data_IF_794816162244
#
_entry.id   IF_794816162244
#
_cell.length_a   1.000
_cell.length_b   1.000
_cell.length_c   1.000
_cell.angle_alpha   90.00
_cell.angle_beta   90.00
_cell.angle_gamma   90.00
#
_symmetry.space_group_name_H-M   'P 1'
#
loop_
_entity.id
_entity.type
_entity.pdbx_description
1 polymer ?
#
# COMPACT_ATOMS: atom_id res chain seq x y z
N UNK A 1 0.04 -16.99 7.60
CA UNK A 1 -1.63 -16.25 7.28
C UNK A 1 -1.49 -15.07 7.30
N UNK A 2 -1.56 -14.46 6.14
CA UNK A 2 -2.17 -13.05 6.64
C UNK A 2 -3.09 -12.49 6.89
N UNK A 3 -3.16 -11.83 7.59
CA UNK A 3 -4.83 -10.88 8.34
C UNK A 3 -5.36 -10.73 6.66
N UNK A 4 -6.92 -11.51 6.52
CA UNK A 4 -7.66 -11.54 5.54
C UNK A 4 -9.28 -11.30 6.03
N UNK A 5 -9.97 -11.08 5.17
CA UNK A 5 -11.21 -11.55 5.43
C UNK A 5 -12.27 -13.04 5.22
N UNK A 6 -13.03 -12.97 6.48
CA UNK A 6 -13.50 -14.37 6.48
C UNK A 6 -13.54 -15.52 5.36
N UNK A 7 -13.83 -15.15 4.39
CA UNK A 7 -14.16 -15.82 2.75
C UNK A 7 -12.78 -15.77 2.20
N UNK A 8 -11.47 -15.29 2.08
CA UNK A 8 -10.30 -15.02 1.92
C UNK A 8 -8.66 -15.42 2.30
N UNK A 9 -8.31 -16.53 2.18
CA UNK A 9 -6.98 -17.11 2.73
C UNK A 9 -6.04 -16.79 1.96
N UNK A 10 -4.82 -16.13 2.41
CA UNK A 10 -3.95 -15.51 2.02
C UNK A 10 -2.57 -16.14 2.67
N UNK A 11 -2.09 -17.25 1.88
CA UNK A 11 -0.67 -17.97 2.25
C UNK A 11 0.19 -17.00 1.48
N UNK A 12 1.41 -16.97 2.15
CA UNK A 12 2.49 -15.96 1.84
C UNK A 12 4.19 -16.84 2.26
N UNK A 13 4.97 -16.94 1.38
CA UNK A 13 6.26 -17.74 0.81
C UNK A 13 7.73 -16.51 0.92
N UNK A 14 8.34 -16.36 1.34
CA UNK A 14 9.65 -15.33 1.28
C UNK A 14 10.08 -15.21 2.49
N UNK A 15 11.01 -13.94 2.67
CA UNK A 15 11.10 -13.36 3.60
C UNK A 15 10.05 -12.13 4.50
N UNK A 16 9.70 -12.00 5.62
CA UNK A 16 8.97 -11.08 5.76
C UNK A 16 9.44 -9.63 5.16
N UNK A 17 8.73 -8.64 4.90
CA UNK A 17 8.31 -7.51 4.17
C UNK A 17 8.40 -7.00 5.24
N UNK A 18 9.00 -5.82 5.18
CA UNK A 18 8.28 -4.32 6.06
C UNK A 18 7.94 -3.39 5.25
N UNK A 19 7.94 -2.02 6.28
CA UNK A 19 7.54 -0.48 5.45
C UNK A 19 8.07 0.39 4.55
N UNK A 20 9.72 -0.83 5.06
CA UNK A 20 10.92 0.58 3.70
C UNK A 20 10.52 -0.76 2.68
N UNK A 21 10.23 -1.86 2.48
CA UNK A 21 9.81 -2.43 1.50
C UNK A 21 9.19 -2.15 0.82
N UNK A 22 8.00 -1.93 1.66
CA UNK A 22 6.87 -1.55 1.10
C UNK A 22 6.86 -0.34 0.34
N UNK A 23 7.85 0.80 0.95
CA UNK A 23 8.29 1.72 0.13
C UNK A 23 8.76 1.55 -1.43
N UNK A 24 9.86 1.12 -1.37
CA UNK A 24 10.47 0.43 -2.57
C UNK A 24 9.55 0.06 -3.90
N UNK A 25 8.37 -0.76 -2.79
CA UNK A 25 7.30 -1.92 -3.55
C UNK A 25 6.20 -0.45 -4.37
N UNK A 26 6.07 0.37 -3.89
CA UNK A 26 5.25 1.46 -4.07
C UNK A 26 5.66 2.71 -4.78
N UNK A 27 6.79 2.49 -4.49
CA UNK A 27 7.66 3.35 -5.74
C UNK A 27 7.89 3.14 -7.11
N UNK A 28 8.31 1.59 -6.88
CA UNK A 28 8.07 0.36 -8.55
C UNK A 28 7.06 0.83 -9.04
N UNK A 29 5.63 0.46 -8.31
CA UNK A 29 4.62 0.57 -9.25
C UNK A 29 4.22 1.75 -9.72
N UNK A 30 4.55 2.57 -9.21
CA UNK A 30 4.30 4.37 -9.49
C UNK A 30 4.84 4.34 -10.38
N UNK A 31 6.06 3.94 -11.01
CA UNK A 31 7.19 4.18 -12.22
C UNK A 31 6.21 3.15 -13.20
N UNK A 32 5.66 2.17 -12.77
CA UNK A 32 5.44 1.06 -13.82
C UNK A 32 3.82 1.31 -14.12
N UNK A 33 3.32 2.11 -13.86
CA UNK A 33 1.64 2.26 -13.91
C UNK A 33 1.89 3.78 -15.31
N UNK A 34 3.10 4.06 -15.70
CA UNK A 34 3.03 4.61 -16.68
C UNK A 34 3.38 3.65 -18.26
N UNK A 35 3.09 2.36 -17.67
CA UNK A 35 4.12 1.57 -18.83
C UNK A 35 2.76 0.45 -19.19
N UNK A 36 2.60 -0.39 -20.33
CA UNK A 36 2.23 -1.50 -21.07
C UNK A 36 1.74 -2.34 -19.83
N UNK A 37 1.02 -3.00 -19.70
CA UNK A 37 0.78 -4.82 -18.66
C UNK A 37 2.08 -5.68 -19.20
N UNK A 38 2.67 -6.16 -18.01
CA UNK A 38 3.74 -7.20 -18.06
C UNK A 38 4.87 -6.49 -18.72
N UNK A 39 5.02 -5.21 -19.46
CA UNK A 39 6.20 -4.45 -19.47
C UNK A 39 7.28 -4.59 -18.91
N UNK A 40 8.78 -4.74 -19.16
CA UNK A 40 10.14 -4.63 -18.37
C UNK A 40 10.03 -2.69 -18.70
N UNK A 41 11.06 -2.76 -17.44
CA UNK A 41 11.25 -1.14 -17.45
C UNK A 41 12.83 -1.26 -16.86
N UNK A 42 13.40 0.38 -17.09
CA UNK A 42 14.36 0.49 -16.14
C UNK A 42 14.79 1.45 -14.60
N UNK A 43 15.40 1.31 -13.86
CA UNK A 43 15.65 2.09 -13.00
C UNK A 43 17.03 2.34 -12.51
N UNK A 44 17.70 3.67 -12.25
CA UNK A 44 18.69 3.67 -11.68
C UNK A 44 18.70 3.56 -10.39
N UNK A 45 19.51 2.85 -9.42
CA UNK A 45 19.23 3.14 -8.01
C UNK A 45 19.58 4.10 -7.48
N UNK A 46 20.27 4.95 -7.88
CA UNK A 46 20.31 6.37 -7.33
C UNK A 46 18.91 7.37 -7.41
N UNK A 47 18.27 7.13 -8.82
CA UNK A 47 16.89 7.76 -8.73
C UNK A 47 15.83 6.77 -8.09
N UNK A 48 15.71 5.58 -7.93
CA UNK A 48 14.86 4.89 -6.61
C UNK A 48 15.49 5.45 -5.45
N UNK A 49 16.45 5.34 -4.90
CA UNK A 49 17.05 5.94 -3.38
C UNK A 49 16.81 7.26 -3.21
N UNK A 50 16.73 8.16 -4.42
CA UNK A 50 16.43 9.60 -3.74
C UNK A 50 14.93 10.11 -3.88
N UNK A 51 13.90 9.05 -4.68
CA UNK A 51 12.49 9.36 -4.84
C UNK A 51 12.05 8.91 -3.49
N UNK A 52 12.79 8.02 -2.31
CA UNK A 52 12.73 7.44 -0.95
C UNK A 52 13.24 8.31 -0.39
N UNK A 53 13.75 9.27 -0.45
CA UNK A 53 14.60 10.53 0.42
C UNK A 53 15.83 9.86 1.08
N UNK A 54 16.10 8.83 0.13
CA UNK A 54 17.69 8.50 1.16
C UNK A 54 18.61 8.92 0.33
N UNK A 55 20.05 8.63 1.38
CA UNK A 55 20.98 9.05 0.86
C UNK A 55 21.47 7.97 0.07
N UNK A 56 22.58 8.49 -0.93
CA UNK A 56 23.08 7.15 -2.19
C UNK A 56 24.50 6.69 -2.26
N UNK A 57 24.63 6.33 -0.67
CA UNK A 57 26.34 5.72 -0.68
C UNK A 57 25.79 4.26 -0.57
N UNK A 58 27.60 3.69 -0.54
CA UNK A 58 27.58 2.07 -0.87
C UNK A 58 26.48 0.79 -0.02
N UNK A 59 26.16 1.87 1.37
CA UNK A 59 25.32 0.85 2.67
C UNK A 59 23.63 1.25 1.69
N UNK A 60 23.83 2.35 1.32
CA UNK A 60 22.04 2.37 1.05
C UNK A 60 22.22 1.87 -0.51
N UNK A 61 22.73 1.34 -1.22
CA UNK A 61 23.33 0.31 -2.18
C UNK A 61 23.15 -1.01 -1.95
N UNK A 62 23.61 -1.51 -0.92
CA UNK A 62 23.74 -2.89 -0.25
C UNK A 62 21.80 -2.88 0.00
N UNK A 63 21.49 -2.11 1.11
CA UNK A 63 20.41 -2.06 1.67
C UNK A 63 19.85 -2.51 0.34
N UNK A 64 19.40 -1.11 -0.37
CA UNK A 64 18.60 -1.39 -1.94
C UNK A 64 18.38 -2.87 -2.37
N UNK A 65 19.59 -3.60 -2.69
CA UNK A 65 19.44 -4.55 -3.09
C UNK A 65 18.85 -5.53 -2.32
N UNK A 66 19.53 -5.65 -1.05
CA UNK A 66 18.57 -6.93 -0.27
C UNK A 66 17.15 -6.46 -0.37
N UNK A 67 16.34 -5.43 -0.13
CA UNK A 67 15.00 -4.92 -0.28
C UNK A 67 14.17 -5.70 -1.86
N UNK A 68 15.27 -5.44 -2.80
CA UNK A 68 14.75 -6.10 -4.31
C UNK A 68 14.65 -7.28 -3.98
N UNK A 69 16.13 -8.32 -3.32
CA UNK A 69 16.04 -9.41 -3.57
C UNK A 69 14.43 -10.10 -2.40
N UNK A 70 14.57 -9.51 -1.74
CA UNK A 70 13.27 -9.76 -0.70
C UNK A 70 11.87 -9.59 -1.25
N UNK A 71 11.71 -8.74 -2.72
CA UNK A 71 10.81 -8.33 -3.07
C UNK A 71 10.55 -9.81 -4.27
N UNK A 72 11.07 -9.79 -4.94
CA UNK A 72 11.93 -10.93 -5.98
C UNK A 72 11.68 -12.59 -5.15
N UNK A 73 11.69 -12.57 -4.12
CA UNK A 73 11.40 -13.63 -3.24
C UNK A 73 10.11 -13.91 -2.99
N UNK A 74 9.30 -12.70 -2.96
CA UNK A 74 7.85 -12.62 -2.45
C UNK A 74 6.76 -13.33 -3.11
N UNK A 75 6.33 -13.92 -2.56
CA UNK A 75 5.76 -15.24 -2.92
C UNK A 75 4.01 -15.10 -2.66
N UNK A 76 2.82 -14.88 -2.91
CA UNK A 76 1.59 -14.45 -2.36
C UNK A 76 0.67 -15.88 -3.17
N UNK A 77 -0.19 -16.53 -2.27
CA UNK A 77 -1.52 -17.65 -2.58
C UNK A 77 -2.25 -17.39 -2.33
N UNK A 78 -3.56 -16.94 -2.95
CA UNK A 78 -4.78 -16.22 -2.92
C UNK A 78 -5.87 -17.38 -2.54
N UNK A 79 -6.95 -17.58 -1.77
CA UNK A 79 -7.75 -19.12 -2.18
C UNK A 79 -9.24 -18.42 -1.99
N UNK A 80 -9.99 -18.49 -2.60
CA UNK A 80 -11.37 -17.53 -2.18
C UNK A 80 -12.52 -18.94 -2.21
N UNK A 81 -13.68 -18.79 -2.08
CA UNK A 81 -14.90 -19.19 -2.54
C UNK A 81 -14.90 -19.80 -3.86
N UNK A 82 -14.46 -18.91 -5.22
CA UNK A 82 -14.82 -19.06 -6.73
C UNK A 82 -13.31 -19.14 -7.47
N UNK A 83 -12.23 -18.98 -6.68
CA UNK A 83 -10.65 -18.79 -7.09
C UNK A 83 -9.77 -18.41 -6.35
N UNK A 84 -9.00 -19.15 -6.84
CA UNK A 84 -7.72 -19.18 -6.34
C UNK A 84 -6.17 -19.19 -7.17
N UNK A 85 -5.34 -18.41 -6.63
CA UNK A 85 -4.48 -18.38 -7.31
C UNK A 85 -3.18 -18.90 -6.34
N UNK A 86 -2.46 -19.97 -7.01
CA UNK A 86 -1.93 -20.70 -6.11
C UNK A 86 -2.27 -22.85 -6.41
N UNK A 87 -1.94 -23.51 -5.00
CA UNK A 87 -2.00 -24.69 -5.47
C UNK A 87 -2.92 -25.61 -5.06
N UNK A 88 -4.17 -25.29 -5.82
CA UNK A 88 -4.61 -25.63 -7.23
C UNK A 88 -5.97 -25.45 -7.65
N UNK A 89 -6.32 -24.96 -8.84
CA UNK A 89 -6.25 -25.36 -10.31
C UNK A 89 -5.70 -25.26 -11.59
N UNK A 90 -4.53 -24.20 -11.01
CA UNK A 90 -3.36 -23.81 -12.19
C UNK A 90 -1.77 -23.64 -11.61
N UNK A 91 -1.84 -23.88 -10.50
CA UNK A 91 -0.26 -24.40 -10.35
C UNK A 91 0.40 -23.04 -9.78
N UNK A 92 -0.16 -21.74 -10.00
CA UNK A 92 0.81 -20.18 -10.04
C UNK A 92 0.83 -19.48 -9.04
N UNK A 93 1.60 -19.66 -8.03
CA UNK A 93 1.61 -18.31 -7.06
C UNK A 93 1.93 -16.77 -7.76
N UNK A 94 1.55 -16.00 -6.93
CA UNK A 94 1.41 -14.11 -7.28
C UNK A 94 2.73 -13.77 -7.02
N UNK A 95 3.39 -13.46 -8.02
CA UNK A 95 4.86 -12.60 -7.42
C UNK A 95 4.62 -11.43 -7.37
N UNK A 96 5.27 -10.92 -6.68
CA UNK A 96 5.51 -9.15 -6.44
C UNK A 96 6.32 -8.97 -7.57
N UNK A 97 7.88 -9.19 -8.01
CA UNK A 97 8.58 -8.92 -8.79
C UNK A 97 9.03 -10.32 -9.98
N UNK A 98 8.10 -9.99 -11.59
CA UNK A 98 8.40 -11.02 -12.38
C UNK A 98 10.13 -11.00 -12.85
N UNK A 99 10.45 -10.34 -13.20
CA UNK A 99 12.21 -10.50 -13.36
C UNK A 99 12.85 -9.56 -12.45
N UNK A 100 14.43 -9.53 -12.10
CA UNK A 100 15.35 -8.94 -11.76
C UNK A 100 16.13 -9.28 -12.44
N UNK A 101 16.89 -7.78 -12.73
CA UNK A 101 18.59 -8.08 -13.69
C UNK A 101 19.16 -6.74 -13.19
N UNK A 102 20.48 -6.45 -12.50
CA UNK A 102 21.44 -5.43 -12.36
C UNK A 102 22.38 -5.52 -13.46
N UNK A 103 22.12 -4.47 -14.08
CA UNK A 103 23.22 -4.06 -15.14
C UNK A 103 24.21 -3.33 -14.53
N UNK A 104 25.07 -3.40 -13.82
CA UNK A 104 26.62 -3.06 -13.63
C UNK A 104 27.27 -1.82 -14.23
N UNK A 105 27.32 -2.02 -15.63
CA UNK A 105 27.73 -1.07 -16.61
C UNK A 105 26.96 0.44 -16.62
N UNK A 106 25.87 0.12 -16.43
CA UNK A 106 24.45 1.65 -16.27
C UNK A 106 24.39 1.37 -14.96
N UNK A 107 24.75 0.83 -14.15
CA UNK A 107 24.35 1.18 -12.47
C UNK A 107 22.66 0.92 -12.29
N UNK A 108 21.94 -0.09 -13.49
CA UNK A 108 20.24 0.24 -13.47
C UNK A 108 20.02 -1.12 -13.10
N UNK A 109 18.63 -1.09 -12.51
CA UNK A 109 17.35 -2.54 -12.48
C UNK A 109 16.85 -2.70 -13.27
N UNK A 110 17.02 -3.93 -14.14
CA UNK A 110 15.93 -4.33 -14.87
C UNK A 110 14.83 -4.63 -14.53
N UNK A 111 13.18 -4.42 -14.58
CA UNK A 111 12.35 -5.03 -13.94
C UNK A 111 11.39 -5.89 -14.59
N UNK A 112 10.22 -6.65 -14.13
CA UNK A 112 9.44 -6.61 -14.79
C UNK A 112 8.76 -6.99 -13.65
N UNK A 113 7.10 -6.83 -13.82
CA UNK A 113 6.07 -7.13 -12.12
C UNK A 113 4.79 -7.94 -13.13
N UNK A 114 4.64 -9.14 -12.18
CA UNK A 114 3.60 -10.04 -13.01
C UNK A 114 2.35 -9.01 -13.24
N UNK A 115 1.79 -9.44 -14.38
CA UNK A 115 0.49 -8.52 -14.57
C UNK A 115 -0.59 -9.35 -14.12
N UNK A 116 -0.91 -10.16 -13.29
CA UNK A 116 -1.72 -10.61 -12.59
C UNK A 116 -1.43 -9.66 -10.97
N UNK A 117 -0.46 -9.37 -10.55
CA UNK A 117 0.21 -8.92 -9.50
C UNK A 117 -0.70 -6.91 -10.11
N UNK A 118 -0.76 -6.67 -10.94
CA UNK A 118 -0.39 -5.17 -11.57
C UNK A 118 -1.86 -5.17 -11.54
N UNK A 119 -2.48 -5.99 -12.47
CA UNK A 119 -4.10 -6.04 -12.59
C UNK A 119 -5.02 -5.73 -10.68
N UNK A 120 -4.13 -6.42 -9.52
CA UNK A 120 -4.69 -6.01 -8.49
C UNK A 120 -4.83 -4.46 -7.69
N UNK A 121 -3.67 -3.64 -8.71
CA UNK A 121 -3.33 -2.53 -8.71
C UNK A 121 -4.09 -1.59 -9.13
N UNK A 122 -4.67 -1.79 -10.31
CA UNK A 122 -5.50 -1.41 -11.50
C UNK A 122 -6.77 -1.18 -11.39
N UNK A 123 -7.68 -1.89 -10.64
CA UNK A 123 -9.29 -1.32 -10.00
C UNK A 123 -9.33 -0.50 -9.16
N UNK A 124 -9.28 0.83 -9.23
CA UNK A 124 -9.53 2.38 -8.26
C UNK A 124 -8.97 1.91 -7.39
N UNK A 125 -8.14 1.17 -6.57
CA UNK A 125 -7.81 1.23 -5.35
C UNK A 125 -6.09 1.55 -4.57
N UNK A 126 -5.07 2.13 -5.77
CA UNK A 126 -3.93 1.95 -5.68
C UNK A 126 -3.33 3.48 -6.37
N UNK A 127 -4.24 3.57 -7.44
CA UNK A 127 -3.88 4.33 -8.36
C UNK A 127 -3.04 5.64 -7.65
N UNK A 128 -3.45 6.18 -6.80
CA UNK A 128 -2.91 6.96 -6.19
C UNK A 128 -2.87 6.92 -4.62
N UNK A 129 -2.32 5.95 -3.73
CA UNK A 129 -1.40 6.36 -2.54
C UNK A 129 -0.45 7.32 -2.70
N UNK A 130 -1.33 8.65 -2.59
CA UNK A 130 -0.31 9.73 -2.64
C UNK A 130 1.04 9.79 -2.44
N UNK A 131 1.50 9.01 -3.14
CA UNK A 131 3.30 9.07 -2.85
C UNK A 131 3.71 10.31 -2.43
N UNK A 132 3.49 11.32 -2.13
CA UNK A 132 3.75 12.78 -1.73
C UNK A 132 3.24 12.64 -0.38
N UNK A 133 2.13 12.37 -0.62
CA UNK A 133 1.49 12.01 1.20
C UNK A 133 2.53 11.18 1.64
N UNK A 134 2.86 9.88 1.01
CA UNK A 134 3.11 8.63 2.23
C UNK A 134 4.87 8.95 2.41
N UNK A 135 6.03 9.97 1.16
CA UNK A 135 6.79 10.22 1.54
C UNK A 135 7.14 11.37 2.94
N UNK A 136 6.38 11.75 3.29
CA UNK A 136 6.19 12.74 4.40
C UNK A 136 5.67 12.50 5.71
N UNK A 137 5.90 11.04 5.87
CA UNK A 137 5.04 9.86 6.48
C UNK A 137 6.48 9.58 7.22
N UNK A 138 6.80 9.49 8.45
CA UNK A 138 8.80 9.02 9.13
C UNK A 138 8.05 7.75 10.11
N UNK A 139 6.70 7.53 10.39
CA UNK A 139 6.57 6.50 11.30
C UNK A 139 6.38 5.44 11.08
N UNK A 140 6.62 4.20 10.59
CA UNK A 140 6.45 3.04 9.86
C UNK A 140 4.56 2.63 10.40
N UNK A 141 4.30 2.52 11.46
CA UNK A 141 2.77 2.31 12.36
C UNK A 141 1.89 3.77 11.42
N UNK A 142 2.58 5.03 11.10
CA UNK A 142 1.61 5.92 10.60
C UNK A 142 1.31 5.47 8.72
N UNK A 143 2.91 5.05 7.93
CA UNK A 143 2.63 4.52 7.25
C UNK A 143 1.88 3.10 6.69
N UNK A 144 1.41 2.05 7.66
CA UNK A 144 0.82 0.94 7.83
C UNK A 144 -0.77 1.60 7.97
N UNK A 145 -0.82 2.67 8.85
CA UNK A 145 -2.22 3.28 8.89
C UNK A 145 -2.75 4.04 7.61
N UNK A 146 -2.16 4.79 7.10
CA UNK A 146 -2.38 5.19 6.07
C UNK A 146 -2.49 4.54 4.89
N UNK A 147 -1.83 3.34 4.68
CA UNK A 147 -3.09 2.09 3.73
C UNK A 147 -3.89 1.57 4.25
N UNK A 148 -4.01 1.70 5.37
CA UNK A 148 -5.66 1.08 5.59
C UNK A 148 -6.73 2.30 5.42
N UNK A 149 -5.96 3.05 6.01
CA UNK A 149 -7.41 4.34 5.60
C UNK A 149 -7.63 4.93 4.38
N UNK A 150 -6.83 4.38 3.51
CA UNK A 150 -7.25 4.83 1.63
C UNK A 150 -7.95 3.55 1.19
N UNK A 151 -7.29 2.51 1.50
CA UNK A 151 -8.12 1.20 1.26
C UNK A 151 -9.45 0.83 2.01
N UNK A 152 -10.17 1.96 2.78
CA UNK A 152 -11.52 2.13 3.27
C UNK A 152 -12.24 3.11 2.64
N UNK A 153 -13.61 2.84 3.19
CA UNK A 153 -14.49 3.97 2.69
C UNK A 153 -14.00 5.37 3.08
N UNK A 154 -14.78 6.19 2.45
CA UNK A 154 -14.04 7.71 3.17
C UNK A 154 -15.14 8.07 4.23
N UNK A 155 -15.13 8.87 5.16
CA UNK A 155 -15.90 9.40 6.24
C UNK A 155 -14.95 8.73 7.76
N UNK A 156 -16.23 8.62 8.68
CA UNK A 156 -15.69 8.27 10.02
C UNK A 156 -15.20 6.57 10.06
N UNK A 157 -13.41 6.27 10.37
CA UNK A 157 -13.32 4.78 10.74
C UNK A 157 -13.38 4.61 12.40
N UNK A 158 -13.41 3.16 12.37
CA UNK A 158 -13.09 2.98 13.65
C UNK A 158 -12.74 1.32 13.41
N UNK A 159 -11.90 1.20 14.65
CA UNK A 159 -11.21 -0.11 14.75
C UNK A 159 -10.60 -0.46 16.30
N UNK A 160 -10.80 -1.54 16.24
CA UNK A 160 -10.68 -2.01 18.16
C UNK A 160 -8.89 -2.24 17.71
N UNK A 161 -7.79 -1.60 19.14
CA UNK A 161 -6.98 -1.39 18.94
C UNK A 161 -6.29 -3.04 19.02
N UNK A 162 -6.84 -4.37 19.38
CA UNK A 162 -6.61 -5.57 19.31
C UNK A 162 -6.99 -5.94 18.42
N UNK A 163 -7.29 -5.58 17.35
CA UNK A 163 -7.53 -6.00 15.84
C UNK A 163 -6.23 -5.13 14.85
N UNK A 164 -6.30 -3.86 15.20
CA UNK A 164 -4.87 -2.99 14.69
C UNK A 164 -3.67 -3.57 15.40
N UNK A 165 -3.55 -4.34 16.60
CA UNK A 165 -2.29 -4.94 17.33
C UNK A 165 -1.95 -6.44 16.84
N UNK A 166 -3.18 -7.11 15.89
CA UNK A 166 -2.73 -8.28 15.64
C UNK A 166 -2.43 -8.09 13.94
N UNK A 167 -3.17 -7.36 13.21
CA UNK A 167 -3.14 -6.69 11.72
C UNK A 167 -1.82 -6.54 11.52
N UNK A 168 -1.18 -5.52 12.19
CA UNK A 168 0.11 -5.68 12.26
C UNK A 168 1.33 -6.28 12.89
N UNK A 169 0.80 -6.70 13.92
CA UNK A 169 1.73 -8.18 13.92
C UNK A 169 3.05 -7.32 15.40
N UNK A 170 1.96 -6.52 16.02
CA UNK A 170 2.84 -6.27 16.89
C UNK A 170 2.91 -6.89 18.11
N UNK A 171 4.18 -7.27 18.52
CA UNK A 171 5.20 -7.80 19.68
C UNK A 171 4.99 -7.06 21.15
N UNK A 172 5.30 -5.41 20.95
CA UNK A 172 4.99 -5.10 21.96
C UNK A 172 3.94 -4.71 22.86
N UNK A 173 3.76 -4.40 24.47
CA UNK A 173 3.44 -4.40 25.51
C UNK A 173 2.09 -3.68 24.51
N UNK A 174 0.77 -3.90 25.18
CA UNK A 174 -0.44 -3.27 24.79
C UNK A 174 -0.12 -1.65 24.96
N UNK A 175 0.40 -1.01 26.10
CA UNK A 175 0.39 0.30 26.46
C UNK A 175 1.57 0.93 25.38
N UNK A 176 3.06 0.06 25.10
CA UNK A 176 3.57 0.89 24.06
C UNK A 176 3.47 0.97 22.78
N UNK A 177 2.29 -0.06 22.39
CA UNK A 177 1.56 -0.04 21.19
C UNK A 177 0.82 1.37 21.02
N UNK A 178 0.05 1.51 22.08
CA UNK A 178 -0.97 2.33 22.48
C UNK A 178 -0.70 3.94 22.43
N UNK A 179 1.13 4.21 22.82
CA UNK A 179 1.53 5.26 22.80
C UNK A 179 2.44 5.84 20.96
N UNK A 180 2.54 4.67 20.66
CA UNK A 180 2.87 4.40 19.21
C UNK A 180 1.79 5.09 18.22
N UNK A 181 0.48 4.40 18.49
CA UNK A 181 -0.50 4.71 17.84
C UNK A 181 -1.16 6.35 17.69
N UNK A 182 -1.01 6.66 19.23
CA UNK A 182 -1.72 7.85 19.51
C UNK A 182 -0.23 8.58 18.48
N UNK A 183 0.95 8.28 18.68
CA UNK A 183 1.74 9.18 17.61
C UNK A 183 1.90 9.07 16.26
N UNK A 184 1.74 7.92 15.94
CA UNK A 184 0.76 7.40 14.45
C UNK A 184 0.07 8.74 13.74
N UNK A 185 -0.94 8.88 15.10
CA UNK A 185 -2.46 9.41 14.29
C UNK A 185 -1.94 10.64 14.19
N UNK A 186 -1.68 11.50 15.60
CA UNK A 186 -0.67 12.46 15.36
C UNK A 186 0.08 13.03 13.92
N UNK A 187 0.82 12.35 14.05
CA UNK A 187 1.36 12.35 12.57
C UNK A 187 0.60 12.58 11.20
N UNK A 188 -0.44 11.20 11.21
CA UNK A 188 -1.54 11.05 10.09
C UNK A 188 -2.04 12.74 9.61
N UNK A 189 -2.56 13.13 11.13
CA UNK A 189 -3.50 14.52 11.50
C UNK A 189 -2.54 15.88 10.76
N UNK A 190 -1.46 15.25 11.10
CA UNK A 190 -0.27 16.79 10.89
C UNK A 190 -0.17 17.00 9.55
N UNK A 191 -0.30 15.58 8.87
CA UNK A 191 0.13 15.85 6.88
C UNK A 191 -1.62 15.73 6.96
N UNK A 192 -2.33 16.40 7.31
CA UNK A 192 -3.99 16.44 6.61
C UNK A 192 -4.47 15.12 5.87
N UNK A 193 -4.12 14.13 6.87
CA UNK A 193 -4.87 12.48 6.16
C UNK A 193 -5.80 12.32 6.30
N UNK A 194 -6.02 12.53 7.76
CA UNK A 194 -7.29 12.07 8.86
C UNK A 194 -7.24 13.72 9.82
N UNK A 195 -8.53 13.61 10.58
CA UNK A 195 -9.23 14.40 11.36
C UNK A 195 -9.92 13.64 12.31
N UNK A 196 -9.95 14.21 13.24
CA UNK A 196 -10.38 14.17 14.96
C UNK A 196 -10.22 12.75 15.38
N UNK A 197 -9.03 12.57 15.15
CA UNK A 197 -8.22 11.06 15.48
C UNK A 197 -8.05 11.12 17.18
N UNK A 198 -8.61 10.00 18.14
CA UNK A 198 -9.28 9.70 19.22
C UNK A 198 -8.46 8.25 19.56
N UNK A 199 -8.36 8.11 20.86
CA UNK A 199 -8.78 6.48 21.49
C UNK A 199 -9.97 7.01 22.27
N UNK A 200 -11.07 6.40 22.27
CA UNK A 200 -12.17 6.09 22.73
C UNK A 200 -12.20 4.29 23.22
N UNK A 201 -13.91 3.86 24.20
CA UNK A 201 -14.26 3.04 24.16
C UNK A 201 -15.11 2.62 23.13
N UNK A 202 -15.84 1.88 22.72
CA UNK A 202 -17.02 1.40 21.86
C UNK A 202 -18.02 0.96 22.94
N UNK A 203 -18.84 0.38 22.26
CA UNK A 203 -20.30 -0.09 22.59
C UNK A 203 -20.11 -1.24 24.10
N UNK A 204 -18.94 -2.09 23.82
CA UNK A 204 -18.68 -3.28 24.23
C UNK A 204 -17.52 -2.69 25.39
N UNK A 205 -17.60 -2.07 25.74
CA UNK A 205 -16.51 -1.58 26.45
C UNK A 205 -14.89 -1.92 25.87
N UNK A 206 -14.48 -2.03 24.70
CA UNK A 206 -13.74 -2.25 24.16
C UNK A 206 -12.40 -1.15 23.16
N UNK A 207 -11.78 -0.90 23.42
CA UNK A 207 -10.74 0.07 23.22
C UNK A 207 -10.44 -0.16 21.57
N UNK A 208 -10.69 1.38 21.03
CA UNK A 208 -11.06 1.42 19.78
C UNK A 208 -9.87 2.85 19.16
N UNK A 209 -9.51 2.79 17.82
CA UNK A 209 -8.99 4.28 17.15
C UNK A 209 -10.08 4.68 16.75
N UNK A 210 -10.37 6.07 16.55
CA UNK A 210 -11.52 6.93 15.04
C UNK A 210 -10.70 7.86 14.97
N UNK A 211 -10.87 7.71 13.90
CA UNK A 211 -11.02 9.19 13.06
C UNK A 211 -11.37 9.58 11.59
N UNK A 212 -11.57 10.31 11.04
CA UNK A 212 -12.26 10.68 9.98
C UNK A 212 -11.48 11.10 9.40
N UNK A 213 -11.23 10.02 7.85
CA UNK A 213 -10.52 10.05 6.90
C UNK A 213 -10.87 11.64 5.89
N UNK A 214 -9.60 12.10 5.61
CA UNK A 214 -10.27 13.65 4.93
C UNK A 214 -9.78 12.93 3.14
N UNK A 215 -10.85 13.69 2.36
CA UNK A 215 -11.13 13.47 0.98
C UNK A 215 -9.53 13.60 0.63
N UNK A 216 -9.37 12.87 -0.48
CA UNK A 216 -8.41 13.55 -1.24
C UNK A 216 -8.89 14.59 -2.21
N UNK A 217 -8.03 15.86 -2.71
CA UNK A 217 -8.91 17.10 -3.10
C UNK A 217 -8.93 16.99 -4.87
N UNK A 218 -8.35 15.56 -4.89
CA UNK A 218 -8.86 14.82 -6.87
C UNK A 218 -9.96 14.34 -6.66
N UNK A 219 -10.49 13.92 -5.42
CA UNK A 219 -12.35 13.27 -5.35
C UNK A 219 -13.38 14.15 -6.05
N UNK A 220 -12.84 15.70 -5.31
CA UNK A 220 -14.22 16.04 -5.35
C UNK A 220 -14.15 16.78 -7.12
N UNK A 221 -13.10 16.75 -7.74
CA UNK A 221 -13.35 17.20 -9.15
C UNK A 221 -13.60 16.07 -9.89
N UNK A 222 -13.61 14.94 -9.40
CA UNK A 222 -14.06 13.71 -10.65
C UNK A 222 -15.83 13.92 -10.31
N UNK A 223 -16.34 13.74 -9.21
CA UNK A 223 -17.69 14.20 -9.16
C UNK A 223 -18.29 15.21 -9.77
N UNK A 224 -17.73 16.73 -9.87
CA UNK A 224 -18.74 17.48 -10.74
C UNK A 224 -18.23 17.05 -12.13
N UNK A 225 -17.64 16.51 -12.47
CA UNK A 225 -17.71 16.61 -13.83
C UNK A 225 -18.60 15.07 -14.31
N UNK A 226 -19.36 13.94 -13.68
CA UNK A 226 -20.19 13.41 -13.70
C UNK A 226 -22.02 13.85 -13.14
N UNK A 227 -21.61 15.12 -12.54
CA UNK A 227 -22.72 15.91 -12.11
C UNK A 227 -23.24 17.37 -13.76
N UNK A 228 -22.48 17.13 -14.74
CA UNK A 228 -22.36 18.16 -15.68
C UNK A 228 -22.95 18.02 -17.24
N UNK A 229 -23.20 16.33 -17.45
CA UNK A 229 -23.25 15.72 -18.63
C UNK A 229 -24.77 15.42 -18.57
N UNK A 230 -25.89 15.76 -17.45
CA UNK A 230 -27.32 15.36 -18.02
C UNK A 230 -27.98 16.72 -18.18
N UNK A 231 -28.56 17.78 -19.22
CA UNK A 231 -29.24 18.58 -19.23
C UNK A 231 -28.73 19.30 -20.87
N UNK A 232 -29.45 18.43 -21.74
CA UNK A 232 -29.65 18.92 -23.00
C UNK A 232 -31.17 18.38 -23.23
N UNK A 233 -32.13 19.40 -22.56
CA UNK A 233 -33.46 18.62 -23.63
C UNK A 233 -33.40 18.60 -24.68
N UNK A 234 -34.05 17.56 -25.75
CA UNK A 234 -34.33 17.69 -26.94
C UNK A 234 -35.81 18.19 -26.73
N UNK A 235 -36.20 19.48 -27.72
CA UNK A 235 -37.61 19.52 -27.35
C UNK A 235 -37.68 20.25 -28.72
N UNK A 236 -38.77 19.64 -29.49
CA UNK A 236 -39.84 19.88 -31.06
C UNK A 236 -38.92 19.76 -32.01
N UNK A 237 -39.16 19.02 -33.18
CA UNK A 237 -40.13 19.16 -34.39
C UNK A 237 -40.43 18.11 -34.60
#
# INVERSE_FOLDING_TARGET
MLASRKDVVITYSGQQLDEADRDVWLHILHVARLKPLGAEFEMTRRELLRALGRDVGKSQYVWLKGVIERLFSATMFIETAGYTIGPDSYGAGLRLLGSFEFHGGRDTYHFSIDWRTMALYQREAYGLLEWRQRLRLQQDLAKWLHCLIVSNAPGEQRYALKDLRTWIGAVDRPRRFRARLEDAMRELEQNGLIKQARLGRGVRGCEQAVWTRCGSAESTALSTRHNGATSTRHNGA
#
